data_IF_731216204954
#
_entry.id   IF_731216204954
#
_cell.length_a   1.000
_cell.length_b   1.000
_cell.length_c   1.000
_cell.angle_alpha   90.00
_cell.angle_beta   90.00
_cell.angle_gamma   90.00
#
_symmetry.space_group_name_H-M   'P 1'
#
loop_
_entity.id
_entity.type
_entity.pdbx_description
1 polymer ?
#
# COMPACT_ATOMS: atom_id res chain seq x y z
N UNK A 1 29.69 -1.41 -33.25
CA UNK A 1 29.06 -0.72 -32.20
C UNK A 1 28.00 -0.03 -32.12
N UNK A 2 26.77 -0.99 -31.52
CA UNK A 2 25.61 -0.73 -31.46
C UNK A 2 25.33 0.75 -31.47
N UNK A 3 24.83 1.34 -32.37
CA UNK A 3 24.01 2.70 -31.82
C UNK A 3 23.12 3.01 -30.98
N UNK A 4 23.31 3.42 -29.51
CA UNK A 4 22.05 3.36 -28.77
C UNK A 4 20.71 4.13 -28.96
N UNK A 5 19.48 3.85 -29.11
CA UNK A 5 18.75 4.50 -29.70
C UNK A 5 18.52 5.68 -28.66
N UNK A 6 18.35 6.73 -29.39
CA UNK A 6 17.96 8.14 -28.32
C UNK A 6 16.37 7.58 -27.62
N UNK A 7 16.58 7.73 -26.32
CA UNK A 7 15.54 8.03 -25.47
C UNK A 7 14.21 9.07 -25.93
N UNK A 8 13.05 8.57 -26.41
CA UNK A 8 11.96 9.50 -26.17
C UNK A 8 11.94 10.53 -25.62
N UNK A 9 11.65 11.58 -25.96
CA UNK A 9 10.80 12.73 -24.94
C UNK A 9 9.92 12.50 -23.78
N UNK A 10 8.71 11.23 -24.16
CA UNK A 10 8.08 10.78 -22.98
C UNK A 10 8.53 9.95 -21.99
N UNK A 11 9.84 9.31 -22.84
CA UNK A 11 10.73 8.32 -21.83
C UNK A 11 11.69 8.63 -20.63
N UNK A 12 12.11 10.05 -21.29
CA UNK A 12 12.54 11.31 -20.06
C UNK A 12 11.97 11.45 -19.19
N UNK A 13 10.51 11.84 -19.58
CA UNK A 13 9.64 12.65 -18.05
C UNK A 13 9.31 11.60 -17.20
N UNK A 14 8.66 9.92 -17.90
CA UNK A 14 8.80 9.00 -16.98
C UNK A 14 10.20 8.91 -15.78
N UNK A 15 10.64 8.91 -16.33
CA UNK A 15 12.06 8.50 -15.78
C UNK A 15 12.13 9.70 -14.38
N UNK A 16 12.27 10.66 -15.37
CA UNK A 16 12.55 11.78 -14.16
C UNK A 16 11.49 12.04 -12.41
N UNK A 17 10.47 11.62 -13.38
CA UNK A 17 8.74 11.45 -12.39
C UNK A 17 9.29 10.35 -11.28
N UNK A 18 9.61 9.38 -11.98
CA UNK A 18 10.29 8.07 -10.84
C UNK A 18 11.32 8.89 -10.07
N UNK A 19 12.53 9.40 -10.35
CA UNK A 19 13.43 9.92 -9.97
C UNK A 19 13.14 10.64 -8.63
N UNK A 20 12.11 11.71 -9.23
CA UNK A 20 11.56 12.49 -7.74
C UNK A 20 10.56 11.88 -7.14
N UNK A 21 10.15 10.73 -7.10
CA UNK A 21 9.11 10.16 -6.66
C UNK A 21 9.90 9.41 -5.55
N UNK A 22 10.88 8.75 -5.99
CA UNK A 22 11.98 7.60 -5.09
C UNK A 22 12.44 8.44 -4.12
N UNK A 23 13.07 9.32 -4.60
CA UNK A 23 13.85 10.62 -3.78
C UNK A 23 13.09 11.39 -3.01
N UNK A 24 11.64 11.43 -3.00
CA UNK A 24 10.54 12.05 -1.91
C UNK A 24 10.50 10.78 -1.23
N UNK A 25 10.03 10.00 -1.39
CA UNK A 25 9.66 8.46 -0.81
C UNK A 25 11.28 7.83 0.25
N UNK A 26 12.10 8.35 -0.20
CA UNK A 26 13.55 8.27 0.68
C UNK A 26 14.32 9.32 1.45
N UNK A 27 13.76 10.03 1.30
CA UNK A 27 14.13 11.21 2.55
C UNK A 27 12.86 11.92 3.00
N UNK A 28 11.60 11.85 2.82
CA UNK A 28 10.42 11.91 3.78
C UNK A 28 9.48 10.96 3.94
N UNK A 29 9.73 9.78 3.59
CA UNK A 29 8.83 8.16 4.18
C UNK A 29 9.80 7.80 5.12
N UNK A 30 10.73 7.47 4.50
CA UNK A 30 11.86 6.25 5.44
C UNK A 30 12.39 6.21 6.38
N UNK A 31 12.43 7.85 6.39
CA UNK A 31 13.44 8.30 7.56
C UNK A 31 12.30 8.71 8.84
N UNK A 32 10.95 8.29 8.58
CA UNK A 32 9.93 8.25 9.57
C UNK A 32 9.75 6.80 10.09
N UNK A 33 10.08 6.05 9.74
CA UNK A 33 10.41 4.59 9.88
C UNK A 33 11.13 3.91 10.48
N UNK A 34 10.61 3.75 12.21
CA UNK A 34 12.17 3.56 12.72
C UNK A 34 12.81 2.27 12.70
N UNK A 35 14.14 2.43 12.96
CA UNK A 35 15.51 2.01 12.09
C UNK A 35 15.24 0.38 12.57
N UNK A 36 14.96 -0.12 13.52
CA UNK A 36 14.66 -1.39 13.78
C UNK A 36 13.70 -2.16 12.93
N UNK A 37 12.48 -1.56 12.81
CA UNK A 37 11.37 -2.36 11.70
C UNK A 37 12.06 -1.67 10.00
N UNK A 38 12.24 -0.89 9.79
CA UNK A 38 12.69 0.10 8.73
C UNK A 38 12.99 -0.99 7.57
N UNK A 39 13.88 -1.99 7.93
CA UNK A 39 14.58 -3.34 6.98
C UNK A 39 13.79 -4.48 6.53
N UNK A 40 12.13 -4.47 7.18
CA UNK A 40 11.15 -5.30 6.79
C UNK A 40 10.52 -4.70 5.62
N UNK A 41 10.09 -3.02 5.73
CA UNK A 41 9.43 -2.61 4.47
C UNK A 41 10.52 -2.09 3.59
N UNK A 42 9.56 -2.28 2.41
CA UNK A 42 10.55 -1.89 1.20
C UNK A 42 9.40 -1.30 0.24
N UNK A 43 9.33 0.22 -0.05
CA UNK A 43 8.53 1.02 -0.91
C UNK A 43 8.65 0.99 -2.04
N UNK A 44 7.87 0.50 -3.40
CA UNK A 44 8.48 1.07 -4.63
C UNK A 44 6.91 1.13 -5.16
N UNK A 45 7.20 2.43 -5.90
CA UNK A 45 6.80 3.50 -6.72
C UNK A 45 6.30 2.67 -7.77
N UNK A 46 5.07 2.95 -8.39
CA UNK A 46 4.49 2.34 -9.62
C UNK A 46 4.67 3.75 -10.56
N UNK A 47 5.00 3.79 -12.11
CA UNK A 47 5.14 4.98 -12.97
C UNK A 47 3.65 5.47 -12.73
N UNK A 48 3.12 6.41 -13.00
CA UNK A 48 1.97 7.46 -13.04
C UNK A 48 1.53 7.79 -11.91
N UNK A 49 1.93 6.94 -11.13
CA UNK A 49 1.02 7.34 -9.73
C UNK A 49 1.28 8.79 -9.59
N UNK A 50 0.12 9.76 -8.32
CA UNK A 50 0.68 11.05 -7.68
C UNK A 50 0.65 10.45 -6.40
N UNK A 51 1.84 10.70 -6.32
CA UNK A 51 2.00 11.07 -4.71
C UNK A 51 1.07 12.08 -4.11
N UNK A 52 0.64 11.80 -2.98
CA UNK A 52 0.07 12.44 -2.29
C UNK A 52 0.16 12.36 -0.73
N UNK A 53 0.48 13.94 -0.04
CA UNK A 53 1.21 13.83 1.22
C UNK A 53 0.82 13.09 2.63
N UNK A 54 -1.07 13.75 2.40
CA UNK A 54 -1.37 12.95 3.73
C UNK A 54 -1.67 11.47 3.59
N UNK A 55 -1.47 10.70 1.96
CA UNK A 55 -1.62 9.55 2.31
C UNK A 55 -0.25 8.68 2.62
N UNK A 56 0.80 9.42 2.17
CA UNK A 56 2.08 8.82 2.58
C UNK A 56 2.45 9.31 4.02
N UNK A 57 1.89 10.08 4.59
CA UNK A 57 1.86 10.13 6.32
C UNK A 57 0.57 9.11 6.64
N UNK A 58 -0.65 8.66 6.54
CA UNK A 58 -0.83 7.81 6.55
C UNK A 58 -0.55 6.31 6.50
N UNK A 59 0.07 6.17 5.61
CA UNK A 59 1.16 4.90 5.26
C UNK A 59 2.11 5.05 6.31
N UNK A 60 2.74 5.80 7.21
CA UNK A 60 3.89 5.47 7.81
C UNK A 60 3.09 5.24 9.12
N UNK A 61 2.08 6.21 9.27
CA UNK A 61 1.14 5.83 10.97
C UNK A 61 0.68 4.56 11.23
N UNK A 62 0.11 3.66 9.73
CA UNK A 62 -0.50 2.59 9.85
C UNK A 62 0.77 1.69 9.65
N UNK A 63 2.10 1.45 9.26
CA UNK A 63 3.45 0.78 10.15
C UNK A 63 3.59 1.19 11.29
N UNK A 64 3.52 2.03 11.87
CA UNK A 64 3.86 2.81 12.91
C UNK A 64 3.04 2.02 14.00
N UNK A 65 1.39 2.03 13.96
CA UNK A 65 0.43 2.03 14.53
C UNK A 65 0.78 0.05 14.39
N UNK A 66 0.89 -0.82 13.18
CA UNK A 66 0.99 -1.74 13.32
C UNK A 66 1.81 -2.61 13.88
N UNK A 67 3.20 -2.28 14.06
CA UNK A 67 5.01 -2.37 14.42
C UNK A 67 4.54 -2.18 15.91
N UNK A 68 3.92 -1.55 16.68
CA UNK A 68 3.77 -1.19 17.75
C UNK A 68 2.66 -1.99 18.43
N UNK A 69 1.91 -3.17 17.69
CA UNK A 69 1.10 -4.17 18.71
C UNK A 69 1.54 -5.59 17.60
N UNK A 70 2.50 -5.67 16.80
CA UNK A 70 2.57 -6.89 16.22
C UNK A 70 3.83 -7.20 16.04
N UNK A 71 4.81 -8.22 15.92
CA UNK A 71 5.77 -8.21 15.73
C UNK A 71 6.14 -8.77 14.21
N UNK A 72 6.82 -7.43 13.51
CA UNK A 72 7.48 -7.47 12.12
C UNK A 72 8.35 -8.42 12.15
N UNK A 73 8.57 -10.16 11.69
CA UNK A 73 9.47 -10.54 11.15
C UNK A 73 9.24 -10.83 9.90
N UNK A 74 8.38 -10.73 8.87
CA UNK A 74 8.43 -11.01 7.23
C UNK A 74 9.09 -9.48 6.58
N UNK A 75 9.44 -9.73 5.87
CA UNK A 75 9.71 -8.56 4.74
C UNK A 75 8.31 -8.54 4.04
N UNK A 76 8.15 -7.38 4.20
CA UNK A 76 7.24 -6.61 3.01
C UNK A 76 7.72 -5.65 2.10
N UNK A 77 7.51 -5.60 0.58
CA UNK A 77 7.25 -5.06 -0.06
C UNK A 77 6.06 -4.41 -0.82
N UNK A 78 6.00 -3.10 -0.43
CA UNK A 78 4.54 -2.16 -1.09
C UNK A 78 4.49 -1.57 -1.67
N UNK A 79 3.73 -1.38 -2.72
CA UNK A 79 3.85 -1.31 -4.28
C UNK A 79 2.62 0.00 -3.76
N UNK A 80 3.06 0.44 -4.85
CA UNK A 80 2.76 2.37 -4.62
C UNK A 80 1.44 2.86 -5.86
N UNK A 81 0.65 2.39 -5.99
CA UNK A 81 0.48 2.53 -7.14
C UNK A 81 -1.12 3.20 -7.51
N UNK A 82 -1.51 3.14 -8.66
CA UNK A 82 -3.38 3.45 -9.41
C UNK A 82 -3.93 1.91 -9.44
N UNK A 83 -3.15 1.38 -9.87
CA UNK A 83 -3.93 -0.03 -10.63
C UNK A 83 -2.80 -1.23 -10.58
N UNK A 84 -3.01 -2.53 -10.70
CA UNK A 84 -2.70 -3.42 -10.71
C UNK A 84 -2.70 -4.36 -11.96
N UNK A 85 -1.99 -5.74 -12.45
CA UNK A 85 -2.70 -6.63 -13.32
C UNK A 85 -2.73 -7.89 -13.00
N UNK A 86 -3.92 -8.68 -12.58
CA UNK A 86 -3.91 -9.76 -12.39
C UNK A 86 -3.66 -10.70 -13.07
N UNK A 87 -2.76 -11.61 -13.19
CA UNK A 87 -2.90 -12.81 -14.55
C UNK A 87 -3.43 -13.79 -14.20
N UNK A 88 -4.27 -14.42 -15.16
CA UNK A 88 -4.68 -15.45 -15.07
C UNK A 88 -4.29 -16.67 -15.88
N UNK A 89 -4.21 -17.52 -15.61
CA UNK A 89 -3.51 -18.82 -16.45
C UNK A 89 -4.11 -19.87 -16.82
N UNK A 90 -5.10 -20.40 -17.81
CA UNK A 90 -5.94 -21.32 -17.76
C UNK A 90 -5.31 -22.56 -18.04
N UNK A 91 -6.13 -23.34 -17.70
CA UNK A 91 -5.89 -25.19 -17.80
C UNK A 91 -5.47 -25.28 -19.18
N UNK A 92 -6.00 -24.88 -20.56
CA UNK A 92 -5.42 -24.98 -21.68
C UNK A 92 -3.88 -24.32 -22.02
N UNK A 93 -3.42 -23.94 -21.18
CA UNK A 93 -2.33 -22.92 -21.45
C UNK A 93 -2.27 -21.50 -21.69
N UNK A 94 -3.38 -20.99 -22.41
CA UNK A 94 -3.64 -19.66 -22.34
C UNK A 94 -3.48 -19.02 -21.21
N UNK A 95 -3.28 -17.53 -21.13
CA UNK A 95 -3.39 -16.59 -20.27
C UNK A 95 -4.37 -15.50 -20.67
N UNK A 96 -4.52 -15.22 -19.60
CA UNK A 96 -5.42 -13.75 -19.54
C UNK A 96 -5.07 -12.73 -18.74
N UNK A 97 -5.04 -11.37 -18.60
CA UNK A 97 -4.60 -10.43 -17.82
C UNK A 97 -5.85 -9.48 -17.63
N UNK A 98 -6.22 -9.25 -16.53
CA UNK A 98 -7.13 -7.91 -15.97
C UNK A 98 -6.64 -7.04 -14.73
N UNK A 99 -6.73 -5.77 -15.69
CA UNK A 99 -5.99 -4.54 -14.71
C UNK A 99 -7.34 -4.28 -13.83
N UNK A 100 -6.73 -3.91 -12.43
CA UNK A 100 -6.78 -4.15 -11.16
C UNK A 100 -7.13 -2.86 -10.47
N UNK A 101 -8.37 -2.30 -9.97
CA UNK A 101 -8.25 -0.59 -9.16
C UNK A 101 -8.31 -1.34 -7.70
N UNK A 102 -8.07 -2.50 -7.42
CA UNK A 102 -8.31 -3.01 -5.91
C UNK A 102 -6.94 -2.39 -5.08
N UNK A 103 -6.78 -3.06 -3.56
CA UNK A 103 -6.20 -3.46 -2.94
C UNK A 103 -5.55 -4.64 -3.00
N UNK A 104 -4.35 -5.35 -2.56
CA UNK A 104 -4.11 -6.59 -2.53
C UNK A 104 -2.97 -6.73 -1.49
N UNK A 105 -3.07 -7.85 -1.01
CA UNK A 105 -2.31 -8.29 0.22
C UNK A 105 -2.13 -9.73 -0.52
N UNK A 106 -0.99 -10.29 -0.43
CA UNK A 106 -0.83 -11.60 -0.87
C UNK A 106 0.95 -12.19 -0.28
N UNK A 107 0.95 -13.38 0.34
CA UNK A 107 2.40 -13.54 0.29
C UNK A 107 2.85 -14.43 -0.40
N UNK A 108 4.51 -14.56 -0.88
CA UNK A 108 4.85 -15.27 -1.72
C UNK A 108 6.32 -15.78 -1.28
N UNK A 109 6.79 -17.04 -0.93
CA UNK A 109 7.48 -17.75 -0.12
C UNK A 109 8.58 -16.74 0.84
N UNK A 110 7.33 -16.44 1.71
CA UNK A 110 7.27 -15.49 2.93
C UNK A 110 7.65 -14.57 3.11
N UNK A 111 7.50 -13.84 1.67
CA UNK A 111 7.77 -12.60 1.25
C UNK A 111 6.28 -11.94 1.47
N UNK A 112 6.26 -10.93 1.95
CA UNK A 112 4.25 -10.27 2.03
C UNK A 112 4.36 -8.92 0.74
N UNK A 113 3.96 -9.17 -0.12
CA UNK A 113 3.34 -8.26 -1.00
C UNK A 113 2.35 -7.66 -1.25
N UNK A 114 2.17 -5.75 -0.26
CA UNK A 114 1.32 -5.89 -0.59
C UNK A 114 0.82 -4.26 -2.20
N UNK A 115 -0.41 -3.75 -2.70
CA UNK A 115 -0.29 -2.99 -3.18
C UNK A 115 -1.16 -2.16 -2.98
N UNK A 116 -1.06 -0.89 -2.93
CA UNK A 116 -2.18 0.20 -2.88
C UNK A 116 -2.43 0.96 -3.22
N UNK A 117 -3.81 1.11 -3.67
CA UNK A 117 -4.16 2.12 -4.53
C UNK A 117 -4.22 3.67 -3.99
N UNK A 118 -2.95 4.52 -4.23
CA UNK A 118 -2.90 5.99 -3.44
C UNK A 118 -4.12 6.31 -4.51
N UNK A 119 -4.86 6.27 -5.36
CA UNK A 119 -5.84 6.88 -6.13
C UNK A 119 -6.94 7.08 -4.96
N UNK A 120 -7.19 5.64 -4.81
CA UNK A 120 -8.47 5.67 -3.96
C UNK A 120 -8.10 6.20 -2.60
N UNK A 121 -6.58 5.73 -1.78
CA UNK A 121 -6.33 6.59 -0.23
C UNK A 121 -6.48 7.55 -0.38
N UNK A 122 -6.32 8.59 -1.81
CA UNK A 122 -6.24 10.27 -1.56
C UNK A 122 -7.74 10.58 -1.63
N UNK A 123 -8.25 10.20 -1.63
CA UNK A 123 -9.89 10.41 -2.13
C UNK A 123 -10.81 9.83 -0.56
N UNK A 124 -10.36 9.40 0.37
CA UNK A 124 -11.21 9.29 1.73
C UNK A 124 -10.47 9.89 2.50
N UNK A 125 -10.89 10.17 3.55
CA UNK A 125 -10.63 10.68 5.01
C UNK A 125 -9.27 10.56 5.83
N UNK A 126 -8.20 11.19 6.10
CA UNK A 126 -6.68 10.53 6.72
C UNK A 126 -7.06 9.06 7.49
N UNK A 127 -7.98 8.91 8.63
CA UNK A 127 -9.03 8.01 9.25
C UNK A 127 -8.76 6.54 8.42
N UNK A 128 -9.81 7.16 7.52
CA UNK A 128 -9.93 5.69 6.69
C UNK A 128 -8.82 5.30 5.70
N UNK A 129 -8.27 5.95 5.84
CA UNK A 129 -7.01 5.67 4.69
C UNK A 129 -5.98 4.82 5.54
N UNK A 130 -5.68 5.01 6.93
CA UNK A 130 -5.33 4.67 8.15
C UNK A 130 -5.55 3.25 8.41
N UNK A 131 -6.82 3.07 8.42
CA UNK A 131 -7.62 1.65 8.33
C UNK A 131 -7.49 1.16 7.01
N UNK A 132 -7.79 1.47 5.77
CA UNK A 132 -7.56 0.36 4.34
C UNK A 132 -5.97 0.08 4.51
N UNK A 133 -5.06 0.61 4.96
CA UNK A 133 -4.16 0.29 4.91
C UNK A 133 -3.65 -0.89 6.08
N UNK A 134 -4.02 -0.67 7.25
CA UNK A 134 -4.19 -1.75 8.29
C UNK A 134 -4.68 -2.98 8.03
N UNK A 135 -5.75 -2.92 7.33
CA UNK A 135 -6.66 -3.56 6.60
C UNK A 135 -5.74 -4.99 5.98
N UNK A 136 -5.19 -4.04 4.99
CA UNK A 136 -3.57 -4.86 3.92
C UNK A 136 -2.65 -5.63 4.91
N UNK A 137 -1.98 -4.88 5.81
CA UNK A 137 -1.31 -5.29 6.99
C UNK A 137 -1.87 -6.48 7.47
N UNK A 138 -2.76 -7.05 8.02
CA UNK A 138 -3.42 -7.83 8.50
C UNK A 138 -3.76 -9.07 7.95
N UNK A 139 -4.26 -8.39 6.81
CA UNK A 139 -4.04 -9.97 5.56
C UNK A 139 -2.58 -10.40 5.36
N UNK A 140 -1.57 -9.65 5.19
CA UNK A 140 -0.60 -9.84 4.55
C UNK A 140 0.25 -10.81 5.36
N UNK A 141 0.25 -9.84 7.04
CA UNK A 141 1.08 -10.36 8.08
C UNK A 141 0.52 -11.54 8.93
N UNK A 142 -0.92 -11.24 9.37
CA UNK A 142 -1.38 -12.20 10.25
C UNK A 142 -2.36 -13.58 9.47
N UNK A 143 -2.27 -13.57 8.29
CA UNK A 143 -2.86 -14.32 7.48
C UNK A 143 -4.30 -14.67 7.41
N UNK A 144 -4.87 -13.28 7.54
CA UNK A 144 -6.37 -13.61 7.72
C UNK A 144 -7.30 -12.91 6.32
N UNK A 145 -7.84 -14.17 5.63
CA UNK A 145 -8.35 -13.83 4.57
C UNK A 145 -9.83 -13.23 4.23
N UNK A 146 -10.40 -13.30 5.29
CA UNK A 146 -11.52 -12.98 6.06
C UNK A 146 -11.58 -11.65 6.27
N UNK A 147 -12.56 -10.43 5.17
CA UNK A 147 -12.54 -9.19 5.38
C UNK A 147 -13.30 -8.70 6.41
N UNK A 148 -14.51 -9.22 7.44
CA UNK A 148 -15.38 -9.27 8.62
C UNK A 148 -14.46 -9.59 9.55
N UNK A 149 -13.06 -10.75 9.88
CA UNK A 149 -12.31 -10.53 10.98
C UNK A 149 -11.11 -9.37 10.59
N UNK A 150 -10.45 -9.02 9.59
CA UNK A 150 -9.33 -7.74 8.82
C UNK A 150 -10.46 -6.77 9.77
N UNK A 151 -11.12 -6.51 9.63
CA UNK A 151 -12.00 -5.31 9.93
C UNK A 151 -12.04 -5.41 11.42
N UNK A 152 -12.54 -6.25 12.47
CA UNK A 152 -12.24 -6.61 13.40
C UNK A 152 -11.21 -6.22 14.15
N UNK A 153 -10.29 -6.90 13.44
CA UNK A 153 -8.61 -6.70 13.91
C UNK A 153 -8.20 -5.30 14.38
N UNK A 154 -8.60 -4.51 12.90
CA UNK A 154 -8.36 -3.23 12.63
C UNK A 154 -8.86 -2.49 13.27
N UNK A 155 -10.07 -2.42 13.89
CA UNK A 155 -10.75 -1.31 15.23
C UNK A 155 -10.43 -1.89 16.45
N UNK A 156 -9.90 -2.97 16.60
CA UNK A 156 -8.50 -2.91 17.97
C UNK A 156 -7.50 -2.49 17.90
N UNK A 157 -6.99 -2.41 16.54
CA UNK A 157 -5.61 -1.62 16.43
C UNK A 157 -5.85 0.23 16.30
N UNK A 158 -6.70 0.34 15.69
CA UNK A 158 -7.06 1.64 15.51
C UNK A 158 -8.57 1.93 15.70
N UNK A 159 -8.90 2.40 17.06
CA UNK A 159 -9.89 2.95 17.77
C UNK A 159 -11.27 4.50 17.03
N UNK A 160 -9.78 4.92 16.07
CA UNK A 160 -10.51 6.39 15.44
C UNK A 160 -11.09 5.79 14.05
N UNK A 161 -11.72 4.75 14.01
CA UNK A 161 -12.45 4.24 12.49
C UNK A 161 -13.64 2.89 13.50
N UNK A 162 -14.79 3.32 12.69
CA UNK A 162 -15.83 2.39 12.45
C UNK A 162 -16.45 1.90 11.64
N UNK A 163 -17.14 0.57 11.68
CA UNK A 163 -17.36 0.11 10.29
C UNK A 163 -18.60 0.32 10.00
N UNK A 164 -19.55 0.82 8.48
CA UNK A 164 -20.70 0.82 8.67
C UNK A 164 -21.59 -0.19 8.40
N UNK A 165 -23.07 -0.17 8.12
CA UNK A 165 -23.18 -1.42 7.88
C UNK A 165 -23.48 -2.13 6.34
N UNK A 166 -22.61 -1.25 5.60
CA UNK A 166 -21.93 -1.89 4.04
C UNK A 166 -20.82 -2.49 4.48
N UNK A 167 -20.06 -2.55 5.59
CA UNK A 167 -18.58 -2.93 6.02
C UNK A 167 -17.54 -1.84 5.29
N UNK A 168 -17.73 -0.55 5.62
CA UNK A 168 -17.16 0.19 5.23
C UNK A 168 -16.50 1.23 6.22
N UNK A 169 -15.30 1.36 6.35
CA UNK A 169 -14.61 2.57 7.51
C UNK A 169 -15.14 3.68 7.15
N UNK A 170 -15.40 4.32 8.99
CA UNK A 170 -16.01 5.85 8.48
C UNK A 170 -15.17 6.13 9.85
N UNK A 171 -14.32 7.35 9.71
CA UNK A 171 -14.11 8.03 10.77
C UNK A 171 -14.97 8.25 12.13
N UNK A 172 -14.53 8.17 13.56
CA UNK A 172 -15.51 8.06 14.19
C UNK A 172 -15.49 9.52 14.18
N UNK A 173 -16.77 10.18 14.76
CA UNK A 173 -17.04 11.81 14.99
C UNK A 173 -17.09 11.89 16.35
N UNK A 174 -15.42 12.26 16.87
CA UNK A 174 -15.26 12.17 18.11
C UNK A 174 -16.23 14.29 18.42
N UNK A 175 -17.18 13.73 19.13
CA UNK A 175 -17.98 15.05 19.86
C UNK A 175 -16.95 15.65 20.52
N UNK A 176 -16.54 16.85 20.28
CA UNK A 176 -15.65 17.04 21.25
C UNK A 176 -16.84 17.66 22.75
N UNK A 177 -16.86 16.65 23.82
CA UNK A 177 -16.98 17.03 24.94
C UNK A 177 -16.14 17.85 25.92
#
# INVERSE_FOLDING_TARGET
MKTKRPISAKKYEEIKQVEMAVNFIANNVIPKIPENIRPFFRLKYCIGTKLDRQTLDALVKAILIFSSHVNVSKKCTIFIGNSFFRFNIEPCGSFSYKQKQEFMATTINDHNIIFLNFHILSQVSPEVCIASILEEFVHAFMDVPEHPLANHIVLLLYPEVTINSRGEYQACCFRDT
#
